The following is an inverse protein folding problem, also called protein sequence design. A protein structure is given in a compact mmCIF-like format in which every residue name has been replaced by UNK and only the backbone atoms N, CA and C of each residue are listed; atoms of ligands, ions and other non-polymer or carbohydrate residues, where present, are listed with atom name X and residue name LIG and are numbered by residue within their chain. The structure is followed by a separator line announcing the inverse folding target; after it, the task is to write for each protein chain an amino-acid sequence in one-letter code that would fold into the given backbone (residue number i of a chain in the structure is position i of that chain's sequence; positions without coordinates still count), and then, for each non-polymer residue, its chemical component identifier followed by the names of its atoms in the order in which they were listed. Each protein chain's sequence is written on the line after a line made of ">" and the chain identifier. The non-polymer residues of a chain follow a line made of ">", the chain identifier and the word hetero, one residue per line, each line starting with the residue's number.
data_IF_610298597109
#
_entry.id   IF_610298597109
#
_cell.length_a   1.000
_cell.length_b   1.000
_cell.length_c   1.000
_cell.angle_alpha   90.00
_cell.angle_beta   90.00
_cell.angle_gamma   90.00
#
_symmetry.space_group_name_H-M   'P 1'
#
loop_
_entity.id
_entity.type
_entity.pdbx_description
1 polymer ?
#
# COMPACT_ATOMS: atom_id res chain seq x y z
N UNK A 1 -24.67 60.25 37.67
CA UNK A 1 -23.44 61.52 38.01
C UNK A 1 -22.01 60.92 37.22
N UNK A 2 -21.08 61.93 37.20
CA UNK A 2 -20.02 61.81 36.15
C UNK A 2 -19.71 60.99 34.64
N UNK A 3 -20.02 62.68 34.00
CA UNK A 3 -18.76 63.47 33.00
C UNK A 3 -17.64 62.62 32.33
N UNK A 4 -17.66 62.91 30.99
CA UNK A 4 -16.34 63.28 30.14
C UNK A 4 -15.23 62.07 30.13
N UNK A 5 -15.31 62.09 28.72
CA UNK A 5 -14.05 63.07 28.04
C UNK A 5 -14.10 62.51 26.18
N UNK A 6 -14.16 64.13 25.39
CA UNK A 6 -13.87 64.16 24.12
C UNK A 6 -12.50 63.83 23.95
N UNK A 7 -12.14 63.36 22.97
CA UNK A 7 -10.80 63.32 21.90
C UNK A 7 -11.09 63.34 20.47
N UNK A 8 -10.77 64.38 20.43
CA UNK A 8 -11.09 65.21 19.02
C UNK A 8 -9.75 65.26 18.42
N UNK A 9 -9.84 64.34 17.17
CA UNK A 9 -8.72 64.14 15.75
C UNK A 9 -9.90 64.24 14.47
N UNK A 10 -9.53 65.31 13.40
CA UNK A 10 -10.28 64.95 12.44
C UNK A 10 -9.30 65.04 11.54
N UNK A 11 -9.34 63.78 10.29
CA UNK A 11 -8.53 64.12 9.32
C UNK A 11 -9.37 63.52 7.80
N UNK A 12 -9.28 64.99 7.49
CA UNK A 12 -10.59 64.91 6.14
C UNK A 12 -9.67 63.79 4.83
N UNK A 13 -10.91 63.59 4.11
CA UNK A 13 -10.56 63.54 2.55
C UNK A 13 -10.46 62.00 2.02
N UNK A 14 -11.69 61.99 0.77
CA UNK A 14 -12.52 62.49 -0.07
C UNK A 14 -12.94 61.73 -0.90
N UNK A 15 -14.11 62.27 -1.46
CA UNK A 15 -14.77 62.01 -2.64
C UNK A 15 -15.41 60.06 -3.00
N UNK A 16 -16.51 60.09 -2.48
CA UNK A 16 -17.93 60.48 -3.77
C UNK A 16 -17.80 59.32 -5.00
N UNK A 17 -18.59 58.46 -5.77
CA UNK A 17 -20.74 59.18 -5.70
C UNK A 17 -21.32 57.75 -5.57
N UNK A 18 -22.83 57.83 -5.05
CA UNK A 18 -24.25 57.57 -5.71
C UNK A 18 -24.23 56.39 -6.23
N UNK A 19 -24.98 55.45 -6.59
CA UNK A 19 -26.01 55.04 -7.45
C UNK A 19 -25.92 53.64 -7.56
N UNK A 20 -26.99 52.18 -7.47
CA UNK A 20 -28.27 52.70 -7.36
C UNK A 20 -28.89 50.93 -6.99
N UNK A 21 -29.99 51.07 -6.46
CA UNK A 21 -30.72 49.54 -6.37
C UNK A 21 -31.04 49.00 -7.63
N UNK A 22 -30.95 47.74 -7.88
CA UNK A 22 -31.21 46.76 -8.36
C UNK A 22 -31.52 45.41 -8.43
N UNK A 23 -32.60 44.97 -7.32
CA UNK A 23 -32.91 43.57 -7.50
C UNK A 23 -33.42 43.06 -8.32
N UNK A 24 -32.94 42.07 -8.86
CA UNK A 24 -33.65 41.16 -10.32
C UNK A 24 -33.14 40.04 -10.38
N UNK A 25 -33.66 38.77 -10.07
CA UNK A 25 -33.41 37.17 -10.32
C UNK A 25 -32.69 36.89 -11.43
N UNK A 26 -32.09 35.78 -9.98
CA UNK A 26 -31.12 34.58 -11.04
C UNK A 26 -31.94 33.16 -11.34
N UNK A 27 -32.19 32.98 -12.41
CA UNK A 27 -31.91 31.66 -12.99
C UNK A 27 -30.93 31.02 -12.49
N UNK A 28 -30.68 29.88 -11.76
CA UNK A 28 -29.95 28.94 -11.53
C UNK A 28 -29.88 27.98 -12.77
N UNK A 29 -28.98 27.73 -14.02
CA UNK A 29 -28.88 27.03 -14.25
C UNK A 29 -27.88 27.08 -15.51
N UNK A 30 -26.78 27.24 -15.39
CA UNK A 30 -25.33 27.09 -16.34
C UNK A 30 -24.62 25.83 -16.02
N UNK A 31 -24.40 25.09 -16.68
CA UNK A 31 -23.62 23.85 -16.84
C UNK A 31 -22.29 24.50 -17.12
N UNK A 32 -21.68 23.88 -16.12
CA UNK A 32 -20.15 24.13 -16.07
C UNK A 32 -19.17 22.68 -16.31
N UNK A 33 -19.06 22.62 -17.61
CA UNK A 33 -18.56 21.47 -18.31
C UNK A 33 -17.16 21.95 -18.17
N UNK A 34 -16.02 20.50 -17.53
CA UNK A 34 -15.11 20.51 -17.95
C UNK A 34 -13.68 21.72 -17.35
N UNK A 35 -13.18 21.15 -16.74
CA UNK A 35 -11.62 21.37 -16.18
C UNK A 35 -11.25 19.67 -15.90
N UNK A 36 -10.75 19.37 -16.89
CA UNK A 36 -10.04 18.00 -17.04
C UNK A 36 -8.90 18.32 -16.67
N UNK A 37 -8.31 17.91 -15.07
CA UNK A 37 -7.27 17.51 -14.65
C UNK A 37 -6.56 16.30 -15.71
N UNK A 38 -6.21 16.45 -17.00
CA UNK A 38 -4.92 15.81 -17.91
C UNK A 38 -3.76 15.99 -16.87
N UNK A 39 -3.48 15.21 -15.89
CA UNK A 39 -2.73 14.70 -15.52
C UNK A 39 -2.33 13.92 -15.38
N UNK A 40 -1.14 13.76 -16.63
CA UNK A 40 -0.65 12.36 -16.93
C UNK A 40 0.23 11.72 -15.55
N UNK A 41 -0.70 11.12 -15.11
CA UNK A 41 -0.34 9.97 -14.10
C UNK A 41 0.81 8.95 -14.74
N UNK A 42 1.72 9.19 -14.89
CA UNK A 42 2.82 8.16 -15.43
C UNK A 42 2.01 6.87 -14.29
N UNK A 43 1.42 5.74 -14.85
CA UNK A 43 0.88 4.61 -14.57
C UNK A 43 2.24 4.00 -14.43
N UNK A 44 3.12 4.01 -13.52
CA UNK A 44 4.05 2.92 -13.69
C UNK A 44 3.38 1.66 -13.67
N UNK A 45 3.74 1.01 -14.31
CA UNK A 45 2.59 -0.49 -14.14
C UNK A 45 2.63 -1.24 -13.08
N UNK A 46 1.29 -1.03 -12.62
CA UNK A 46 0.78 -1.57 -11.27
C UNK A 46 1.29 -3.24 -10.97
N UNK A 47 2.18 -4.16 -10.03
CA UNK A 47 2.34 -5.34 -10.23
C UNK A 47 1.25 -6.33 -9.94
N UNK A 48 0.47 -6.67 -10.58
CA UNK A 48 -0.63 -7.40 -9.90
C UNK A 48 -0.35 -9.11 -9.41
N UNK A 49 -1.15 -9.11 -8.63
CA UNK A 49 -0.72 -10.34 -7.40
C UNK A 49 -2.19 -10.90 -7.19
N UNK A 50 -1.95 -12.41 -7.52
CA UNK A 50 -3.34 -13.43 -7.28
C UNK A 50 -2.83 -13.93 -5.61
N UNK A 51 -3.60 -13.27 -4.88
CA UNK A 51 -3.62 -14.35 -3.21
C UNK A 51 -4.33 -14.59 -2.59
N UNK A 52 -3.74 -15.97 -2.45
CA UNK A 52 -5.17 -17.35 -2.38
C UNK A 52 -4.77 -16.99 -0.41
N UNK A 53 -5.85 -16.91 0.04
CA UNK A 53 -6.14 -16.88 1.56
C UNK A 53 -7.34 -17.59 2.54
N UNK A 54 -7.30 -17.61 3.58
CA UNK A 54 -8.48 -17.80 3.69
C UNK A 54 -9.47 -16.33 4.38
N UNK A 55 -10.64 -16.24 4.01
CA UNK A 55 -11.47 -15.10 4.17
C UNK A 55 -11.18 -14.35 5.62
N UNK A 56 -10.73 -15.79 6.58
CA UNK A 56 -10.46 -14.75 8.24
C UNK A 56 -9.78 -14.18 8.53
N UNK A 57 -8.66 -14.55 7.57
CA UNK A 57 -7.21 -13.90 7.87
C UNK A 57 -6.84 -12.67 8.17
N UNK A 58 -6.69 -12.19 9.28
CA UNK A 58 -6.71 -10.16 9.43
C UNK A 58 -5.19 -10.22 9.16
N UNK A 59 -4.30 -10.77 9.31
CA UNK A 59 -3.05 -10.36 8.91
C UNK A 59 -2.49 -10.60 7.62
N UNK A 60 -3.16 -11.34 6.49
CA UNK A 60 -2.70 -11.29 5.42
C UNK A 60 -3.63 -10.14 4.92
N UNK A 61 -4.95 -9.84 4.94
CA UNK A 61 -5.64 -8.22 4.64
C UNK A 61 -4.69 -6.97 5.38
N UNK A 62 -3.94 -7.21 6.20
CA UNK A 62 -2.57 -5.96 6.34
C UNK A 62 -1.39 -6.01 5.57
N UNK A 63 -1.22 -7.43 5.52
CA UNK A 63 -0.04 -7.74 4.66
C UNK A 63 -0.38 -7.09 3.10
N UNK A 64 -1.40 -7.74 2.66
CA UNK A 64 -1.87 -6.79 0.95
C UNK A 64 -1.81 -4.66 1.21
N UNK A 65 -2.24 -4.73 2.19
CA UNK A 65 -2.23 -2.84 2.43
C UNK A 65 -0.86 -2.62 2.43
N UNK A 66 -0.02 -3.46 3.00
CA UNK A 66 1.58 -3.01 3.23
C UNK A 66 1.89 -3.12 1.46
N UNK A 67 1.60 -4.15 0.69
CA UNK A 67 2.08 -4.73 -0.55
C UNK A 67 1.77 -3.15 -1.57
N UNK A 68 0.35 -2.82 -1.41
CA UNK A 68 -0.38 -1.67 -2.16
C UNK A 68 0.36 -0.86 -1.67
N UNK A 69 0.77 -0.50 -1.10
CA UNK A 69 2.04 0.53 -0.67
C UNK A 69 3.31 1.02 -1.37
N UNK A 70 3.35 -0.05 -2.65
CA UNK A 70 4.58 -0.43 -3.37
C UNK A 70 4.42 -0.68 -4.54
N UNK A 71 2.96 -0.30 -4.94
CA UNK A 71 2.45 -0.37 -6.16
C UNK A 71 2.55 -1.66 -6.75
N UNK A 72 2.22 -2.48 -5.47
CA UNK A 72 1.09 -3.85 -6.39
C UNK A 72 -0.29 -3.98 -6.19
N UNK A 73 -1.14 -4.51 -7.21
CA UNK A 73 -2.36 -4.56 -7.02
C UNK A 73 -2.98 -6.43 -6.72
N UNK A 74 -3.30 -6.03 -5.39
CA UNK A 74 -3.61 -7.22 -4.89
C UNK A 74 -5.04 -8.44 -5.13
N UNK A 75 -5.42 -8.78 -6.17
CA UNK A 75 -6.71 -9.64 -5.76
C UNK A 75 -6.69 -10.98 -5.37
N UNK A 76 -7.77 -11.22 -3.57
CA UNK A 76 -7.98 -12.07 -3.08
C UNK A 76 -8.41 -13.04 -3.80
N UNK A 77 -8.55 -13.96 -3.35
CA UNK A 77 -8.80 -15.65 -3.52
C UNK A 77 -8.93 -16.40 -2.29
N UNK A 78 -9.96 -16.99 -2.19
CA UNK A 78 -10.88 -17.84 -0.87
C UNK A 78 -10.92 -19.31 -1.05
N UNK A 79 -10.02 -20.38 -1.09
CA UNK A 79 -9.86 -21.44 -1.84
C UNK A 79 -10.99 -22.23 -0.82
N UNK A 80 -11.17 -23.55 -0.79
CA UNK A 80 -11.68 -24.37 0.16
C UNK A 80 -10.42 -25.10 0.80
N UNK A 81 -9.39 -25.59 0.39
CA UNK A 81 -8.27 -26.03 0.04
C UNK A 81 -6.96 -25.10 -0.02
N UNK A 82 -6.33 -24.31 1.08
CA UNK A 82 -4.74 -23.58 0.54
C UNK A 82 -3.93 -24.37 0.62
N UNK A 83 -4.24 -25.71 1.83
CA UNK A 83 -2.64 -26.36 0.88
C UNK A 83 -2.48 -26.90 -0.06
N UNK A 84 -3.73 -27.77 -0.97
CA UNK A 84 -3.45 -27.87 -1.95
C UNK A 84 -3.13 -26.74 -3.23
N UNK A 85 -3.07 -25.38 -3.30
CA UNK A 85 -3.45 -24.50 -3.87
C UNK A 85 -1.70 -24.35 -3.52
N UNK A 86 -0.76 -24.21 -2.58
CA UNK A 86 0.38 -24.18 -2.02
C UNK A 86 1.06 -25.01 -3.14
N UNK A 87 0.49 -26.27 -3.23
CA UNK A 87 1.29 -27.57 -3.40
C UNK A 87 1.05 -27.42 -4.85
N UNK A 88 0.44 -27.22 -5.62
CA UNK A 88 -0.15 -26.82 -7.29
C UNK A 88 1.04 -25.76 -7.56
N UNK A 89 1.17 -24.47 -6.75
CA UNK A 89 2.28 -23.16 -7.02
C UNK A 89 3.93 -23.89 -6.64
N UNK A 90 4.15 -25.11 -5.79
CA UNK A 90 5.05 -25.82 -5.77
C UNK A 90 5.99 -25.23 -4.83
N UNK A 91 5.21 -24.67 -3.46
CA UNK A 91 5.59 -24.24 -2.17
C UNK A 91 5.99 -25.71 -1.21
N UNK A 92 7.21 -25.77 -1.09
CA UNK A 92 7.30 -27.45 -0.27
C UNK A 92 6.84 -26.84 1.48
N UNK A 93 5.94 -28.26 1.45
CA UNK A 93 5.12 -27.77 2.79
C UNK A 93 5.95 -27.39 4.32
N UNK A 94 7.03 -27.60 4.35
CA UNK A 94 7.80 -27.07 5.46
C UNK A 94 8.06 -25.36 5.47
N UNK A 95 7.83 -24.87 4.38
CA UNK A 95 8.04 -23.43 3.61
C UNK A 95 6.66 -22.70 3.69
N UNK A 96 5.52 -23.35 3.92
CA UNK A 96 3.81 -22.85 4.02
C UNK A 96 3.91 -21.70 5.49
N UNK A 97 3.16 -20.66 5.05
CA UNK A 97 2.61 -19.47 6.03
C UNK A 97 1.36 -19.21 5.34
N UNK A 98 0.61 -18.07 5.73
CA UNK A 98 -1.01 -17.83 5.74
C UNK A 98 -1.78 -17.82 4.73
N UNK A 99 -0.94 -17.03 3.97
CA UNK A 99 -0.85 -16.93 2.18
C UNK A 99 -0.26 -17.11 1.12
N UNK A 100 -0.41 -16.74 0.52
CA UNK A 100 0.65 -17.40 -1.41
C UNK A 100 0.00 -16.48 -2.25
N UNK A 101 1.08 -15.96 -2.69
CA UNK A 101 0.77 -14.22 -3.97
C UNK A 101 1.47 -15.11 -5.26
N UNK A 102 0.82 -14.86 -6.30
CA UNK A 102 1.41 -15.52 -7.27
C UNK A 102 1.37 -14.51 -8.49
N UNK A 103 2.36 -13.70 -9.67
CA UNK A 103 2.49 -12.63 -10.49
C UNK A 103 2.11 -13.22 -11.37
N UNK A 104 1.28 -12.63 -12.79
CA UNK A 104 0.96 -13.17 -14.02
C UNK A 104 1.72 -13.51 -14.76
N UNK A 105 3.25 -13.72 -14.22
CA UNK A 105 4.41 -14.42 -14.96
C UNK A 105 4.78 -15.50 -14.13
N UNK A 106 3.92 -15.86 -13.01
CA UNK A 106 4.26 -17.21 -12.21
C UNK A 106 4.91 -16.86 -11.13
N UNK A 107 5.52 -15.85 -10.76
CA UNK A 107 6.56 -16.14 -9.71
C UNK A 107 5.89 -16.05 -8.84
N UNK A 108 5.86 -16.89 -7.27
CA UNK A 108 5.13 -17.24 -6.33
C UNK A 108 5.85 -16.49 -4.66
N UNK A 109 4.87 -15.89 -4.07
CA UNK A 109 5.44 -14.76 -3.04
C UNK A 109 4.75 -15.77 -1.80
N UNK A 110 5.13 -16.52 -0.72
CA UNK A 110 4.76 -17.11 0.16
C UNK A 110 4.61 -16.33 1.74
N UNK A 111 3.73 -16.01 2.26
CA UNK A 111 3.89 -15.83 3.57
C UNK A 111 4.31 -14.07 3.85
N UNK A 112 4.53 -14.10 4.72
CA UNK A 112 4.58 -12.13 5.23
C UNK A 112 6.05 -11.16 5.03
N UNK A 113 6.27 -11.28 3.53
CA UNK A 113 7.09 -10.90 2.41
C UNK A 113 7.55 -9.43 2.23
N UNK A 114 8.26 -8.85 3.39
CA UNK A 114 8.38 -6.93 3.28
C UNK A 114 7.99 -6.89 1.38
N UNK A 115 7.29 -5.99 1.00
CA UNK A 115 7.29 -5.30 -0.20
C UNK A 115 8.29 -5.15 -0.89
N UNK A 116 9.33 -4.63 -0.41
CA UNK A 116 10.63 -4.22 -0.86
C UNK A 116 11.57 -5.29 -1.55
N UNK A 117 11.84 -6.61 -1.18
CA UNK A 117 12.39 -7.63 -1.33
C UNK A 117 11.31 -8.38 -2.72
N UNK A 118 10.04 -7.94 -2.66
CA UNK A 118 8.95 -8.56 -3.39
C UNK A 118 9.76 -7.57 -5.29
N UNK A 119 9.71 -6.22 -4.54
CA UNK A 119 10.03 -5.71 -5.88
C UNK A 119 11.64 -6.32 -6.34
N UNK A 120 12.28 -6.06 -5.26
CA UNK A 120 13.86 -6.77 -5.51
C UNK A 120 13.88 -7.87 -6.09
N UNK A 121 13.50 -8.74 -5.73
CA UNK A 121 13.30 -10.18 -6.75
C UNK A 121 13.20 -10.31 -8.49
N UNK A 122 11.55 -9.20 -8.33
CA UNK A 122 10.76 -9.40 -9.31
C UNK A 122 12.04 -8.05 -10.54
N UNK A 123 13.10 -7.70 -10.10
CA UNK A 123 13.88 -6.61 -10.94
C UNK A 123 14.85 -7.93 -11.35
N UNK A 124 15.44 -8.39 -10.21
CA UNK A 124 16.88 -9.41 -10.99
C UNK A 124 16.37 -10.54 -11.26
N UNK A 125 15.05 -11.28 -11.11
CA UNK A 125 14.34 -12.23 -11.33
C UNK A 125 15.33 -13.17 -11.61
N UNK A 126 16.29 -14.19 -10.37
CA UNK A 126 17.00 -15.11 -10.47
C UNK A 126 16.84 -16.52 -11.55
N UNK A 127 18.00 -16.95 -11.99
CA UNK A 127 17.43 -18.08 -13.12
C UNK A 127 17.42 -19.37 -12.12
N UNK A 128 16.40 -20.33 -12.83
CA UNK A 128 15.96 -21.32 -11.94
C UNK A 128 14.99 -21.59 -10.54
N UNK A 129 14.68 -20.15 -10.22
CA UNK A 129 14.01 -19.97 -9.12
C UNK A 129 12.57 -19.88 -9.34
N UNK A 130 11.81 -20.01 -8.20
CA UNK A 130 10.37 -19.69 -8.28
C UNK A 130 10.06 -18.91 -7.87
N UNK A 131 10.15 -18.59 -6.41
CA UNK A 131 9.93 -17.19 -5.98
C UNK A 131 10.73 -17.16 -4.13
N UNK A 132 9.93 -16.58 -3.54
CA UNK A 132 10.21 -16.09 -2.32
C UNK A 132 9.54 -16.64 -0.83
N UNK A 133 9.85 -16.84 0.13
CA UNK A 133 8.74 -17.67 1.24
C UNK A 133 9.69 -17.33 2.67
N UNK A 134 8.91 -16.82 3.42
CA UNK A 134 8.62 -16.53 4.91
C UNK A 134 7.67 -17.03 5.31
N UNK A 135 8.21 -18.64 5.75
CA UNK A 135 7.65 -19.30 6.53
C UNK A 135 6.81 -19.51 7.70
N UNK A 136 5.81 -19.88 8.31
CA UNK A 136 5.30 -19.49 9.36
C UNK A 136 4.27 -17.91 9.50
N UNK A 137 4.48 -17.64 10.17
CA UNK A 137 3.82 -16.26 10.83
C UNK A 137 5.13 -15.28 12.06
N UNK A 138 5.99 -15.05 11.34
CA UNK A 138 6.81 -14.31 12.58
C UNK A 138 6.42 -12.80 13.01
N UNK A 139 6.23 -12.96 14.07
CA UNK A 139 5.77 -11.27 14.98
C UNK A 139 6.91 -10.37 14.22
N UNK A 140 6.08 -9.37 14.04
CA UNK A 140 6.59 -8.13 13.59
C UNK A 140 6.92 -8.02 12.10
N UNK A 141 7.18 -8.82 11.29
CA UNK A 141 6.53 -9.18 9.94
C UNK A 141 5.64 -8.43 9.50
N UNK A 142 5.41 -8.15 8.01
CA UNK A 142 4.93 -7.07 7.73
C UNK A 142 3.10 -7.61 7.59
N UNK A 143 2.01 -6.96 8.26
CA UNK A 143 0.57 -7.17 8.94
C UNK A 143 0.93 -8.44 10.12
N UNK A 144 1.77 -8.45 10.39
CA UNK A 144 2.00 -8.98 12.22
C UNK A 144 2.50 -8.53 13.14
N UNK A 145 2.96 -7.44 12.71
CA UNK A 145 3.22 -6.28 13.90
C UNK A 145 2.07 -6.22 15.20
N UNK A 146 2.91 -6.91 16.22
CA UNK A 146 2.17 -6.70 17.96
C UNK A 146 3.09 -5.73 18.44
N UNK A 147 2.39 -4.46 18.85
CA UNK A 147 2.79 -3.79 20.35
C UNK A 147 4.26 -3.71 20.25
N UNK A 148 5.11 -3.06 19.08
CA UNK A 148 6.40 -3.03 18.61
C UNK A 148 7.63 -4.33 19.03
N UNK A 149 7.03 -5.60 19.20
CA UNK A 149 7.84 -6.94 19.03
C UNK A 149 8.23 -7.32 18.03
N UNK A 150 9.33 -7.44 18.02
CA UNK A 150 9.86 -8.21 16.50
C UNK A 150 10.45 -9.83 16.80
N UNK A 151 10.75 -10.21 15.84
CA UNK A 151 11.09 -11.55 15.95
C UNK A 151 12.08 -11.91 14.53
N UNK A 152 13.19 -11.91 14.88
CA UNK A 152 14.41 -12.11 13.54
C UNK A 152 14.18 -13.44 12.86
N UNK A 153 14.53 -13.04 11.31
CA UNK A 153 13.52 -14.38 10.41
C UNK A 153 14.29 -14.12 9.24
N UNK A 154 14.15 -15.12 8.59
CA UNK A 154 14.85 -15.88 7.24
C UNK A 154 13.62 -15.31 6.13
N UNK A 155 14.00 -14.82 5.22
CA UNK A 155 13.08 -14.86 3.44
C UNK A 155 14.24 -15.83 2.91
N UNK A 156 13.75 -16.84 2.70
CA UNK A 156 14.01 -17.83 1.80
C UNK A 156 13.58 -17.88 0.15
N UNK A 157 14.43 -18.17 -1.09
CA UNK A 157 14.48 -18.27 -1.88
C UNK A 157 14.14 -20.05 -2.64
N UNK A 158 13.36 -19.78 -2.98
CA UNK A 158 12.23 -21.72 -3.58
C UNK A 158 12.79 -21.76 -5.27
N UNK A 159 13.43 -23.01 -5.23
CA UNK A 159 13.92 -23.12 -6.45
C UNK A 159 13.32 -23.79 -7.26
N UNK A 160 12.83 -23.65 -8.65
CA UNK A 160 12.09 -24.31 -9.37
C UNK A 160 11.93 -26.05 -9.57
N UNK A 161 13.32 -25.99 -8.54
CA UNK A 161 13.28 -28.01 -8.23
C UNK A 161 12.88 -28.64 -6.74
N UNK A 162 12.53 -27.53 -6.15
CA UNK A 162 11.84 -27.72 -4.76
C UNK A 162 12.73 -27.22 -3.55
N UNK A 163 14.26 -27.52 -3.88
CA UNK A 163 15.05 -26.78 -3.31
C UNK A 163 14.96 -25.28 -2.74
N UNK A 164 15.36 -25.09 -1.80
CA UNK A 164 14.99 -24.17 -0.67
C UNK A 164 16.76 -23.35 -0.34
N UNK A 165 16.90 -22.20 -0.63
CA UNK A 165 18.46 -21.62 0.42
C UNK A 165 17.79 -20.27 0.29
N UNK A 166 19.00 -19.65 1.41
CA UNK A 166 18.54 -18.42 1.96
C UNK A 166 18.90 -17.46 1.01
N UNK A 167 17.71 -16.08 1.03
CA UNK A 167 17.48 -15.00 0.09
C UNK A 167 18.35 -13.58 0.92
N UNK A 168 17.61 -13.47 2.13
CA UNK A 168 17.95 -12.14 2.92
C UNK A 168 17.95 -12.37 4.70
N UNK A 169 18.37 -12.01 5.66
CA UNK A 169 18.09 -12.19 6.80
C UNK A 169 17.21 -10.55 7.36
N UNK A 170 16.76 -10.70 8.13
CA UNK A 170 15.92 -9.83 8.58
C UNK A 170 15.85 -9.72 10.41
N UNK A 171 17.03 -9.07 10.53
CA UNK A 171 17.35 -9.10 12.36
C UNK A 171 16.84 -8.12 13.14
N UNK A 172 16.53 -6.81 12.11
CA UNK A 172 15.84 -5.79 12.83
C UNK A 172 14.49 -5.46 12.41
N UNK A 173 13.45 -4.45 13.11
CA UNK A 173 12.27 -4.57 12.09
C UNK A 173 12.55 -3.51 11.22
N UNK A 174 13.73 -2.22 11.44
CA UNK A 174 14.00 -1.51 10.11
C UNK A 174 14.67 -1.82 8.76
N UNK A 175 15.16 -3.09 9.18
CA UNK A 175 15.74 -4.27 8.21
C UNK A 175 14.41 -4.46 6.47
N UNK A 176 13.10 -4.61 7.14
CA UNK A 176 12.19 -4.74 6.61
C UNK A 176 11.78 -3.55 5.31
N UNK A 177 12.22 -2.54 5.70
CA UNK A 177 11.55 -1.42 5.32
C UNK A 177 13.24 -0.31 4.77
N UNK A 178 14.21 -0.62 5.29
CA UNK A 178 15.36 0.48 4.67
C UNK A 178 15.61 -0.01 3.07
N UNK A 179 15.94 1.44 2.65
CA UNK A 179 16.30 1.22 0.87
C UNK A 179 17.79 1.87 1.13
N UNK A 180 18.56 1.19 0.98
CA UNK A 180 19.90 1.89 0.92
C UNK A 180 20.46 2.11 -0.59
#
# INVERSE_FOLDING_TARGET
>A
MRRLSLATTLILSIISPIFVTACSDEPSSTSKEMVSRDTPVLQGDEIALEMYKSPTCQCCSKWTHHVEAFDFDVTSHHPDDLSEVKKKFGVPDRYHACHTSVTSDGFVFEGHIPAKFIRQYLMEKPPGTLGLTVPGMPLGSPGMNVGGRFSPYTIFLIHTDGSVSNYAEIKTYEDQYDID
#
